data_IF_477200220072
#
_entry.id   IF_477200220072
#
_cell.length_a   1.000
_cell.length_b   1.000
_cell.length_c   1.000
_cell.angle_alpha   90.00
_cell.angle_beta   90.00
_cell.angle_gamma   90.00
#
_symmetry.space_group_name_H-M   'P 1'
#
loop_
_entity.id
_entity.type
_entity.pdbx_description
1 polymer ?
#
# COMPACT_ATOMS: atom_id res chain seq x y z
N UNK A 1 -4.78 4.69 17.55
CA UNK A 1 -3.75 5.48 17.25
C UNK A 1 -3.66 4.80 16.11
N UNK A 2 -3.36 5.07 14.98
CA UNK A 2 -3.02 4.77 13.18
C UNK A 2 -2.36 4.82 12.91
N UNK A 3 -1.08 4.37 11.86
CA UNK A 3 -0.16 4.43 11.16
C UNK A 3 -0.28 4.43 9.40
N UNK A 4 0.53 4.50 8.66
CA UNK A 4 0.42 4.60 7.31
C UNK A 4 1.28 3.89 6.58
N UNK A 5 1.17 3.21 5.46
CA UNK A 5 1.90 2.31 4.69
C UNK A 5 1.48 2.59 3.47
N UNK A 6 2.06 2.87 2.44
CA UNK A 6 2.41 2.76 0.82
C UNK A 6 2.90 1.47 0.16
N UNK A 7 2.22 1.27 -0.69
CA UNK A 7 2.39 0.13 -1.71
C UNK A 7 2.48 0.44 -3.27
N UNK A 8 3.62 0.43 -3.83
CA UNK A 8 3.95 1.29 -4.59
C UNK A 8 4.90 0.21 -6.01
N UNK A 9 4.10 0.49 -7.56
CA UNK A 9 4.41 0.28 -8.08
C UNK A 9 6.12 1.13 -8.93
N UNK A 10 7.17 0.10 -8.50
CA UNK A 10 8.47 0.91 -9.22
C UNK A 10 9.28 -0.76 -9.92
N UNK A 11 9.94 0.07 -10.58
CA UNK A 11 11.45 -0.58 -11.17
C UNK A 11 12.03 -1.17 -10.26
N UNK A 12 12.77 -2.43 -10.08
CA UNK A 12 12.96 -3.65 -9.78
C UNK A 12 14.31 -3.14 -9.65
N UNK A 13 14.91 -1.81 -10.10
CA UNK A 13 16.30 -1.56 -9.39
C UNK A 13 16.35 -0.33 -8.48
N UNK A 14 14.87 -0.17 -7.81
CA UNK A 14 14.83 1.10 -7.19
C UNK A 14 15.06 0.86 -5.69
N UNK A 15 15.98 1.78 -5.13
CA UNK A 15 16.53 2.17 -3.37
C UNK A 15 15.80 2.57 -2.50
N UNK A 16 15.92 2.79 -1.19
CA UNK A 16 14.96 3.28 -0.30
C UNK A 16 14.47 4.87 -0.70
N UNK A 17 15.58 5.24 -0.80
CA UNK A 17 15.63 6.66 -1.26
C UNK A 17 14.95 7.46 -2.28
N UNK A 18 14.57 6.15 -3.54
CA UNK A 18 13.85 6.76 -4.59
C UNK A 18 12.80 6.39 -3.75
N UNK A 19 12.29 5.12 -3.20
CA UNK A 19 10.98 4.90 -2.76
C UNK A 19 10.44 5.88 -1.98
N UNK A 20 10.70 6.34 -0.98
CA UNK A 20 11.07 8.09 -0.07
C UNK A 20 10.50 9.18 -0.87
N UNK A 21 11.54 8.97 -1.90
CA UNK A 21 11.06 10.06 -3.07
C UNK A 21 9.83 9.86 -4.19
N UNK A 22 9.38 8.58 -4.56
CA UNK A 22 8.35 8.61 -4.90
C UNK A 22 6.45 8.73 -4.00
N UNK A 23 6.84 8.35 -2.52
CA UNK A 23 5.76 7.95 -1.61
C UNK A 23 6.19 9.75 -0.83
N UNK A 24 6.58 10.48 -1.08
CA UNK A 24 6.26 12.04 -1.16
C UNK A 24 6.02 12.89 -2.27
N UNK A 25 6.20 12.14 -3.42
CA UNK A 25 5.34 12.91 -4.87
C UNK A 25 3.57 12.06 -4.55
N UNK A 26 3.54 10.99 -4.14
CA UNK A 26 2.08 10.91 -4.06
C UNK A 26 1.53 11.11 -3.14
N UNK A 27 1.73 11.72 -1.90
CA UNK A 27 0.78 12.36 -0.97
C UNK A 27 1.25 13.55 -1.12
N UNK A 28 1.72 14.64 -2.61
CA UNK A 28 1.46 15.86 -2.17
C UNK A 28 0.72 15.85 -3.58
N UNK A 29 -0.12 15.21 -4.21
CA UNK A 29 -1.57 15.38 -4.78
C UNK A 29 -1.15 15.52 -5.93
N UNK A 30 0.45 15.45 -6.14
CA UNK A 30 0.50 15.46 -7.73
C UNK A 30 0.16 14.07 -8.07
N UNK A 31 -0.81 13.54 -8.76
CA UNK A 31 -1.16 12.44 -9.42
C UNK A 31 -0.68 12.28 -10.96
N UNK A 32 0.16 11.42 -11.04
CA UNK A 32 0.76 11.11 -12.65
C UNK A 32 -0.37 10.88 -13.69
N UNK A 33 -0.58 11.50 -14.34
CA UNK A 33 -1.82 10.69 -15.46
C UNK A 33 -1.24 9.78 -16.29
N UNK A 34 -1.79 9.15 -16.48
CA UNK A 34 -1.64 7.88 -17.54
C UNK A 34 -2.69 6.52 -17.01
N UNK A 35 -2.25 5.39 -17.43
CA UNK A 35 -3.12 4.27 -17.39
C UNK A 35 -2.82 3.56 -15.57
N UNK A 36 -3.83 2.87 -15.42
CA UNK A 36 -3.36 2.22 -14.25
C UNK A 36 -2.80 1.28 -14.29
N UNK A 37 -1.75 0.81 -13.26
CA UNK A 37 -0.30 -0.15 -13.34
C UNK A 37 -1.14 -1.46 -12.76
N UNK A 38 -1.20 -2.48 -14.15
CA UNK A 38 -2.24 -3.66 -13.55
C UNK A 38 -1.46 -4.40 -12.17
N UNK A 39 -0.65 -4.05 -11.76
CA UNK A 39 0.31 -5.07 -10.27
C UNK A 39 -0.67 -4.32 -8.99
N UNK A 40 -0.77 -3.04 -8.95
CA UNK A 40 -1.48 -2.23 -8.31
C UNK A 40 -3.23 -2.82 -8.46
N UNK A 41 -3.88 -2.62 -9.29
CA UNK A 41 -5.08 -2.93 -9.44
C UNK A 41 -5.17 -4.45 -8.79
N UNK A 42 -4.42 -5.62 -9.62
CA UNK A 42 -4.39 -6.63 -8.72
C UNK A 42 -4.37 -7.36 -7.22
N UNK A 43 -3.25 -6.14 -6.84
CA UNK A 43 -3.09 -5.77 -5.21
C UNK A 43 -4.30 -5.42 -4.80
N UNK A 44 -4.85 -4.24 -5.48
CA UNK A 44 -5.87 -3.18 -4.48
C UNK A 44 -7.00 -4.38 -4.46
N UNK A 45 -7.82 -5.37 -5.64
CA UNK A 45 -8.52 -6.34 -5.69
C UNK A 45 -8.69 -6.97 -4.57
N UNK A 46 -7.29 -7.55 -4.20
CA UNK A 46 -7.62 -8.67 -3.73
C UNK A 46 -7.30 -8.34 -2.21
N UNK A 47 -6.54 -6.91 -1.64
CA UNK A 47 -6.48 -6.63 -0.72
C UNK A 47 -7.90 -6.26 -0.24
N UNK A 48 -8.69 -5.65 -1.09
CA UNK A 48 -10.02 -5.41 -0.56
C UNK A 48 -11.32 -6.60 -0.26
N UNK A 49 -10.94 -7.59 -1.07
CA UNK A 49 -11.91 -9.05 -1.31
C UNK A 49 -11.39 -9.58 0.55
N UNK A 50 -10.20 -9.50 0.91
CA UNK A 50 -10.43 -9.90 2.26
C UNK A 50 -10.59 -8.43 3.23
N UNK A 51 -10.11 -7.71 3.07
CA UNK A 51 -10.61 -6.58 4.08
C UNK A 51 -11.14 -5.36 3.14
N UNK A 52 -13.08 -5.39 2.97
CA UNK A 52 -13.70 -4.18 2.60
C UNK A 52 -13.05 -3.20 2.91
N UNK A 53 -12.84 -2.09 2.13
CA UNK A 53 -12.90 -0.98 2.12
C UNK A 53 -13.81 0.11 1.84
N UNK A 54 -15.20 -0.45 2.16
CA UNK A 54 -16.50 0.39 1.35
C UNK A 54 -16.30 1.48 2.72
N UNK A 55 -17.54 2.07 2.58
CA UNK A 55 -17.96 2.99 3.68
C UNK A 55 -19.02 1.77 4.75
N UNK A 56 -19.44 2.29 6.07
CA UNK A 56 -19.90 1.27 7.04
C UNK A 56 -19.09 0.08 7.01
N UNK A 57 -18.10 0.16 7.32
CA UNK A 57 -17.00 -0.81 7.79
C UNK A 57 -16.79 -1.25 9.09
N UNK A 58 -16.75 -2.64 8.82
CA UNK A 58 -16.69 -3.79 10.45
C UNK A 58 -16.35 -2.92 11.62
N UNK A 59 -16.61 -2.90 13.15
CA UNK A 59 -15.74 -2.49 14.30
C UNK A 59 -14.37 -2.79 14.03
N UNK A 60 -14.57 -4.22 13.61
CA UNK A 60 -12.56 -5.07 13.66
C UNK A 60 -11.80 -4.67 12.49
N UNK A 61 -12.55 -3.75 11.55
CA UNK A 61 -11.66 -3.30 10.43
C UNK A 61 -10.75 -2.92 10.70
N UNK A 62 -9.26 -3.12 9.71
CA UNK A 62 -8.28 -2.87 9.98
C UNK A 62 -7.75 -1.33 9.53
N UNK A 63 -8.83 -0.96 8.90
CA UNK A 63 -8.75 0.72 7.95
C UNK A 63 -8.99 1.53 9.44
N UNK A 64 -7.74 2.59 9.90
CA UNK A 64 -8.42 3.66 10.10
C UNK A 64 -9.42 4.74 9.06
N UNK A 65 -8.89 4.91 7.82
CA UNK A 65 -9.72 5.66 7.23
C UNK A 65 -9.81 4.57 5.51
N UNK A 66 -10.87 4.97 5.18
CA UNK A 66 -11.90 4.26 3.56
C UNK A 66 -12.77 5.59 3.01
N UNK A 67 -12.36 4.83 2.03
CA UNK A 67 -11.79 3.92 0.63
C UNK A 67 -10.06 4.03 1.37
N UNK A 68 -9.58 3.38 0.42
CA UNK A 68 -8.24 3.10 0.44
C UNK A 68 -7.84 4.51 -0.16
N UNK A 69 -6.53 5.24 -0.44
CA UNK A 69 -6.15 6.13 -1.20
C UNK A 69 -5.31 5.55 -2.29
N UNK A 70 -5.83 5.36 -3.60
CA UNK A 70 -5.62 4.70 -4.79
C UNK A 70 -4.82 5.97 -5.99
N UNK A 71 -4.23 5.99 -6.21
CA UNK A 71 -3.75 5.90 -7.84
C UNK A 71 -2.91 5.19 -8.49
N UNK A 72 -2.82 6.00 -9.74
CA UNK A 72 -2.70 4.89 -10.81
C UNK A 72 -1.28 3.80 -10.56
N UNK A 73 -0.47 4.42 -9.86
CA UNK A 73 0.85 3.52 -9.25
C UNK A 73 1.12 3.20 -7.90
N UNK A 74 0.19 3.43 -7.25
CA UNK A 74 -0.26 2.92 -5.71
C UNK A 74 -0.69 3.32 -4.88
N UNK A 75 -1.32 2.44 -4.05
CA UNK A 75 -2.24 2.66 -2.53
C UNK A 75 -1.45 3.51 -1.30
N UNK A 76 -2.09 4.21 -0.83
CA UNK A 76 -1.41 4.30 0.34
C UNK A 76 -2.48 4.27 1.51
N UNK A 77 -2.43 3.55 2.46
CA UNK A 77 -3.34 2.93 3.46
C UNK A 77 -3.20 3.55 4.41
N UNK A 78 -4.03 3.94 5.69
CA UNK A 78 -4.01 4.42 7.00
C UNK A 78 -4.74 3.15 8.28
N UNK A 79 -4.23 2.26 8.78
CA UNK A 79 -4.26 1.45 9.86
C UNK A 79 -4.44 1.47 11.22
N UNK A 80 -5.21 0.85 11.83
CA UNK A 80 -5.26 0.91 13.43
C UNK A 80 -4.37 0.10 13.84
N UNK A 81 -3.64 0.36 14.81
CA UNK A 81 -3.06 -0.51 15.70
C UNK A 81 -3.77 -1.30 16.58
N UNK A 82 -3.81 -2.79 15.86
CA UNK A 82 -4.86 -3.88 16.37
C UNK A 82 -4.36 -4.82 15.40
N UNK A 83 -5.24 -6.34 16.43
CA UNK A 83 -4.95 -7.65 15.79
C UNK A 83 -5.27 -7.35 14.02
N UNK A 84 -6.39 -7.01 13.40
CA UNK A 84 -6.91 -6.86 12.56
C UNK A 84 -5.83 -5.97 11.53
N UNK A 85 -5.06 -5.01 12.71
CA UNK A 85 -4.21 -4.19 11.96
C UNK A 85 -2.87 -5.00 11.50
N UNK A 86 -2.58 -5.70 11.91
CA UNK A 86 -1.05 -6.74 12.20
C UNK A 86 -1.22 -7.63 11.05
N UNK A 87 -2.23 -8.24 11.16
CA UNK A 87 -3.34 -9.19 9.93
C UNK A 87 -2.89 -8.97 8.52
N UNK A 88 -3.48 -7.32 8.32
CA UNK A 88 -3.52 -6.57 7.14
C UNK A 88 -2.11 -6.76 6.79
N UNK A 89 -0.97 -5.64 7.65
CA UNK A 89 0.43 -5.35 7.33
C UNK A 89 1.00 -6.79 7.04
N UNK A 90 0.94 -8.33 7.48
CA UNK A 90 1.24 -9.35 7.16
C UNK A 90 0.61 -9.67 5.74
N UNK A 91 -0.62 -9.91 5.15
CA UNK A 91 -1.38 -9.83 4.14
C UNK A 91 -0.66 -8.98 2.87
N UNK A 92 -0.71 -7.65 3.55
CA UNK A 92 0.37 -6.53 2.31
C UNK A 92 1.57 -6.62 1.63
N UNK A 93 2.02 -7.97 3.02
CA UNK A 93 3.51 -7.75 2.42
C UNK A 93 3.77 -9.32 1.64
N UNK A 94 2.89 -10.04 1.91
CA UNK A 94 2.49 -11.30 0.81
C UNK A 94 2.25 -10.96 -0.73
N UNK A 95 1.23 -10.44 -0.11
CA UNK A 95 0.12 -10.07 -2.01
C UNK A 95 1.46 -8.78 -2.29
N UNK A 96 2.50 -7.88 -2.21
CA UNK A 96 2.94 -6.84 -2.59
C UNK A 96 4.27 -7.79 -3.07
N UNK A 97 4.40 -8.98 -2.50
CA UNK A 97 5.65 -9.84 -2.99
C UNK A 97 4.72 -10.67 -4.54
N UNK A 98 4.04 -10.84 -3.93
CA UNK A 98 3.16 -11.50 -5.37
C UNK A 98 3.34 -10.46 -6.30
N UNK A 99 2.55 -9.96 -6.39
CA UNK A 99 2.45 -8.52 -7.40
C UNK A 99 3.79 -8.14 -7.90
N UNK A 100 4.90 -8.13 -7.28
CA UNK A 100 6.16 -7.73 -7.71
C UNK A 100 6.36 -5.74 -7.12
N UNK A 101 5.42 -5.58 -5.81
CA UNK A 101 5.24 -4.38 -5.70
C UNK A 101 6.32 -3.93 -4.47
N UNK A 102 6.68 -2.54 -4.44
CA UNK A 102 7.10 -2.20 -2.99
C UNK A 102 6.52 -1.95 -1.76
N UNK A 103 6.60 -2.18 -0.54
CA UNK A 103 5.63 -1.83 0.22
C UNK A 103 6.64 -0.71 1.31
N UNK A 104 6.18 -0.03 2.07
CA UNK A 104 6.78 1.34 2.65
C UNK A 104 6.10 1.58 3.65
N UNK A 105 7.03 1.85 4.80
CA UNK A 105 6.84 1.92 5.91
C UNK A 105 7.34 3.52 6.23
N UNK A 106 6.64 4.85 6.17
CA UNK A 106 7.17 6.07 6.20
C UNK A 106 7.55 6.53 7.81
N UNK A 107 6.70 5.48 8.48
CA UNK A 107 7.52 5.47 10.13
C UNK A 107 8.13 5.27 10.60
N UNK A 108 8.83 4.57 9.85
CA UNK A 108 10.39 3.48 10.13
C UNK A 108 11.10 3.60 9.26
N UNK A 109 10.92 4.29 8.00
CA UNK A 109 12.03 4.45 7.06
C UNK A 109 12.07 2.85 6.43
N UNK A 110 11.68 1.93 6.22
CA UNK A 110 12.01 0.76 5.88
C UNK A 110 11.13 0.77 4.72
N UNK A 111 11.61 -0.21 3.93
CA UNK A 111 11.08 -0.74 2.29
C UNK A 111 11.48 -2.28 2.35
N UNK A 112 10.39 -2.65 1.67
CA UNK A 112 10.16 -4.57 1.52
C UNK A 112 9.87 -4.31 0.17
N UNK A 113 10.75 -5.03 -0.55
CA UNK A 113 11.30 -4.86 -1.90
C UNK A 113 10.53 -6.42 -2.31
N UNK A 114 10.29 -6.61 -3.51
CA UNK A 114 10.25 -7.72 -4.24
C UNK A 114 10.70 -8.67 -4.16
N UNK A 115 11.07 -10.47 -4.23
CA UNK A 115 12.02 -11.05 -4.55
C UNK A 115 12.59 -11.03 -5.95
N UNK A 116 13.52 -10.83 -6.15
CA UNK A 116 14.54 -10.15 -7.33
C UNK A 116 14.11 -11.81 -8.02
N UNK A 117 13.28 -11.87 -9.39
CA UNK A 117 12.89 -12.64 -10.21
C UNK A 117 14.50 -13.51 -11.03
#
# INVERSE_FOLDING_TARGET
>A
MSFDLAVLAMDDAADATTVRAKFARCTAGVHAEGDLDARIVGFHERLRHRFPDHPGRPVDSPWASTPLAAGIDHVVVQLRHSVAGDEAVAVMKDLAAEFGLVLWDPQTQEAWFPPAG
#
